data_IF_563796087662
#
_entry.id   IF_563796087662
#
_cell.length_a   1.000
_cell.length_b   1.000
_cell.length_c   1.000
_cell.angle_alpha   90.00
_cell.angle_beta   90.00
_cell.angle_gamma   90.00
#
_symmetry.space_group_name_H-M   'P 1'
#
loop_
_entity.id
_entity.type
_entity.pdbx_description
1 polymer ?
#
# COMPACT_ATOMS: atom_id res chain seq x y z
N UNK A 1 33.94 -62.24 -52.81
CA UNK A 1 33.27 -61.56 -52.80
C UNK A 1 32.03 -61.27 -51.65
N UNK A 2 32.09 -61.04 -50.75
CA UNK A 2 31.03 -60.92 -49.61
C UNK A 2 30.05 -59.91 -49.43
N UNK A 3 28.92 -59.80 -49.61
CA UNK A 3 28.41 -58.85 -49.92
C UNK A 3 27.41 -58.30 -48.66
N UNK A 4 28.45 -57.26 -47.79
CA UNK A 4 27.82 -56.67 -46.72
C UNK A 4 26.40 -55.90 -46.81
N UNK A 5 25.21 -56.49 -46.02
CA UNK A 5 24.09 -55.57 -45.82
C UNK A 5 24.26 -54.72 -45.13
N UNK A 6 23.96 -53.26 -45.42
CA UNK A 6 24.19 -52.16 -44.09
C UNK A 6 22.41 -52.09 -43.57
N UNK A 7 22.31 -51.93 -42.67
CA UNK A 7 20.61 -52.28 -42.26
C UNK A 7 20.70 -50.50 -40.97
N UNK A 8 20.15 -50.16 -42.02
CA UNK A 8 19.75 -48.58 -41.90
C UNK A 8 18.52 -48.62 -40.28
N UNK A 9 19.48 -48.12 -39.07
CA UNK A 9 17.88 -48.13 -37.91
C UNK A 9 17.83 -46.63 -38.19
N UNK A 10 16.47 -46.32 -37.97
CA UNK A 10 15.56 -45.43 -38.28
C UNK A 10 15.01 -45.10 -36.74
N UNK A 11 15.96 -44.25 -35.74
CA UNK A 11 15.73 -43.72 -34.33
C UNK A 11 14.48 -42.72 -34.47
N UNK A 12 13.06 -43.09 -34.01
CA UNK A 12 12.33 -42.26 -33.97
C UNK A 12 12.03 -41.90 -32.74
N UNK A 13 12.77 -40.12 -32.52
CA UNK A 13 12.51 -39.16 -31.59
C UNK A 13 11.13 -38.76 -31.50
N UNK A 14 10.35 -39.18 -30.60
CA UNK A 14 9.33 -39.01 -30.59
C UNK A 14 9.04 -37.61 -29.16
N UNK A 15 9.41 -36.31 -30.09
CA UNK A 15 9.57 -35.01 -29.07
C UNK A 15 7.83 -34.60 -28.76
N UNK A 16 7.68 -35.31 -27.35
CA UNK A 16 6.47 -34.96 -26.97
C UNK A 16 6.69 -33.44 -26.26
N UNK A 17 5.81 -32.42 -27.35
CA UNK A 17 5.45 -31.51 -26.60
C UNK A 17 5.06 -31.31 -25.97
N UNK A 18 5.19 -30.84 -24.62
CA UNK A 18 4.24 -30.61 -23.65
C UNK A 18 3.21 -28.88 -24.04
N UNK A 19 2.37 -29.17 -24.46
CA UNK A 19 1.59 -27.78 -24.40
C UNK A 19 1.36 -27.48 -23.40
N UNK A 20 2.21 -26.64 -22.78
CA UNK A 20 1.75 -26.03 -21.70
C UNK A 20 0.16 -24.76 -21.85
N UNK A 21 -0.90 -25.12 -22.02
CA UNK A 21 -1.95 -24.27 -21.90
C UNK A 21 -1.62 -22.81 -21.47
N UNK A 22 -1.68 -21.95 -21.80
CA UNK A 22 -1.56 -20.62 -20.39
C UNK A 22 -2.88 -21.50 -19.84
N UNK A 23 -2.44 -21.04 -18.52
CA UNK A 23 -3.21 -21.03 -17.49
C UNK A 23 -4.09 -19.20 -17.52
N UNK A 24 -5.29 -19.40 -17.63
CA UNK A 24 -5.96 -17.76 -17.98
C UNK A 24 -6.02 -17.26 -16.32
N UNK A 25 -4.85 -16.30 -16.42
CA UNK A 25 -4.70 -15.64 -14.73
C UNK A 25 -6.19 -15.09 -14.39
N UNK A 26 -6.22 -16.04 -13.40
CA UNK A 26 -7.57 -15.44 -12.73
C UNK A 26 -7.69 -13.87 -12.32
N UNK A 27 -8.57 -13.82 -13.06
CA UNK A 27 -8.33 -11.98 -12.83
C UNK A 27 -8.32 -11.48 -11.10
N UNK A 28 -7.80 -10.79 -10.83
CA UNK A 28 -7.66 -10.18 -9.45
C UNK A 28 -9.28 -9.74 -8.74
N UNK A 29 -9.35 -10.32 -7.61
CA UNK A 29 -10.43 -10.62 -6.93
C UNK A 29 -10.00 -8.99 -5.74
N UNK A 30 -10.75 -8.15 -6.23
CA UNK A 30 -10.38 -6.70 -5.75
C UNK A 30 -11.07 -6.56 -4.40
N UNK A 31 -11.07 -6.45 -2.94
CA UNK A 31 -11.84 -6.24 -1.89
C UNK A 31 -11.37 -4.99 -1.27
N UNK A 32 -12.97 -4.37 -0.46
CA UNK A 32 -12.03 -3.34 0.65
C UNK A 32 -11.96 -4.16 1.82
N UNK A 33 -10.70 -3.08 2.02
CA UNK A 33 -10.34 -3.62 3.59
C UNK A 33 -10.52 -2.19 4.14
N UNK A 34 -10.73 -2.17 5.80
CA UNK A 34 -11.18 -1.11 6.17
C UNK A 34 -10.17 -1.10 7.27
N UNK A 35 -9.19 0.32 7.41
CA UNK A 35 -8.60 0.66 8.68
C UNK A 35 -9.08 1.94 9.05
N UNK A 36 -8.90 2.35 10.16
CA UNK A 36 -9.00 3.46 11.40
C UNK A 36 -7.52 4.39 11.14
N UNK A 37 -7.78 5.75 10.73
CA UNK A 37 -6.23 6.17 10.33
C UNK A 37 -6.58 7.74 10.68
N UNK A 38 -5.34 8.86 11.59
CA UNK A 38 -5.46 9.24 11.93
C UNK A 38 -4.91 10.48 10.55
N UNK A 39 -5.79 11.34 10.25
CA UNK A 39 -5.02 12.19 9.26
C UNK A 39 -4.11 13.18 10.07
N UNK A 40 -2.98 13.69 9.41
CA UNK A 40 -2.47 15.24 10.15
C UNK A 40 -2.38 16.12 8.47
N UNK A 41 -2.73 16.66 8.59
CA UNK A 41 -3.01 17.86 7.05
C UNK A 41 -2.60 18.99 7.25
N UNK A 42 -2.86 19.30 8.07
CA UNK A 42 -2.09 20.68 8.83
C UNK A 42 -1.14 20.72 8.37
N UNK A 43 -0.02 19.40 9.40
CA UNK A 43 1.36 19.39 9.19
C UNK A 43 1.79 19.04 7.85
N UNK A 44 1.13 18.12 6.74
CA UNK A 44 1.80 17.81 5.39
C UNK A 44 1.85 19.27 4.74
N UNK A 45 0.58 20.26 5.36
CA UNK A 45 0.95 21.44 3.83
C UNK A 45 2.34 22.19 4.69
N UNK A 46 2.58 22.34 5.33
CA UNK A 46 3.89 23.23 5.98
C UNK A 46 4.98 22.24 4.77
N UNK A 47 5.22 21.38 4.75
CA UNK A 47 6.01 20.83 3.98
C UNK A 47 6.20 21.46 1.93
N UNK A 48 5.14 22.47 1.70
CA UNK A 48 5.20 23.03 0.30
C UNK A 48 6.45 23.75 0.51
N UNK A 49 6.51 24.88 1.55
CA UNK A 49 7.12 26.08 1.87
C UNK A 49 8.59 25.36 2.03
N UNK A 50 9.07 23.86 2.82
CA UNK A 50 10.18 23.55 2.46
C UNK A 50 10.68 22.98 1.07
N UNK A 51 9.70 22.54 0.43
CA UNK A 51 10.03 21.93 -1.03
C UNK A 51 10.70 23.21 -1.88
N UNK A 52 10.24 24.51 -1.86
CA UNK A 52 10.16 25.49 -2.08
C UNK A 52 11.38 26.57 -1.89
N UNK A 53 11.67 26.00 -0.42
CA UNK A 53 13.28 26.63 -0.60
C UNK A 53 14.19 25.71 -1.30
N UNK A 54 14.24 24.41 -1.10
CA UNK A 54 14.58 23.57 -1.50
C UNK A 54 14.88 23.93 -3.22
N UNK A 55 13.68 24.28 -3.59
CA UNK A 55 13.97 24.50 -5.21
C UNK A 55 14.39 25.89 -5.50
N UNK A 56 14.33 27.19 -4.76
CA UNK A 56 14.64 28.41 -5.08
C UNK A 56 16.11 28.84 -4.45
N UNK A 57 16.59 28.27 -3.60
CA UNK A 57 17.59 28.53 -2.69
C UNK A 57 19.18 27.83 -3.38
N UNK A 58 19.71 28.40 -4.03
CA UNK A 58 21.00 27.49 -4.71
C UNK A 58 22.12 26.80 -4.17
N UNK A 59 22.07 27.39 -2.73
CA UNK A 59 23.10 26.15 -1.67
C UNK A 59 21.85 24.93 -1.59
N UNK A 60 20.52 24.53 -2.01
CA UNK A 60 19.67 23.45 -1.90
C UNK A 60 19.81 22.96 -3.27
N UNK A 61 19.50 23.53 -3.99
CA UNK A 61 18.74 23.46 -5.45
C UNK A 61 19.92 23.19 -6.68
N UNK A 62 20.49 21.10 -6.03
CA UNK A 62 21.09 20.29 -6.88
C UNK A 62 21.32 18.98 -6.46
N UNK A 63 21.72 18.57 -7.10
CA UNK A 63 21.63 16.83 -7.41
C UNK A 63 22.69 16.18 -7.69
N UNK A 64 23.76 15.33 -7.83
CA UNK A 64 24.44 14.45 -8.06
C UNK A 64 24.25 13.99 -9.05
N UNK A 65 25.42 14.20 -10.62
CA UNK A 65 25.28 12.97 -11.47
C UNK A 65 25.75 11.82 -11.31
N UNK A 66 25.26 10.93 -11.90
CA UNK A 66 25.60 9.26 -12.09
C UNK A 66 26.87 8.96 -11.70
N UNK A 67 28.18 9.93 -11.58
CA UNK A 67 29.14 9.56 -11.41
C UNK A 67 29.56 10.06 -9.79
N UNK A 68 28.63 10.70 -9.16
CA UNK A 68 28.62 10.66 -7.96
C UNK A 68 29.68 11.54 -7.44
N UNK A 69 30.24 12.29 -8.16
CA UNK A 69 31.61 13.21 -8.31
C UNK A 69 31.04 14.77 -9.01
N UNK A 70 30.42 15.00 -9.63
CA UNK A 70 29.80 16.25 -10.08
C UNK A 70 28.65 16.55 -9.88
N UNK A 71 28.16 17.81 -9.86
CA UNK A 71 26.75 17.90 -9.59
C UNK A 71 25.86 18.81 -10.60
N UNK A 72 24.59 18.81 -10.74
CA UNK A 72 23.77 19.45 -11.23
C UNK A 72 23.50 20.53 -10.92
N UNK A 73 23.21 21.85 -10.80
CA UNK A 73 22.64 22.91 -10.22
C UNK A 73 21.60 23.42 -10.90
N UNK A 74 20.31 23.18 -10.85
CA UNK A 74 18.84 23.24 -10.83
C UNK A 74 18.48 25.26 -10.46
N UNK A 75 19.44 25.96 -11.69
CA UNK A 75 18.93 26.85 -11.66
C UNK A 75 17.69 27.65 -12.23
N UNK A 76 16.93 28.67 -12.21
CA UNK A 76 15.55 29.25 -12.65
C UNK A 76 14.42 28.13 -11.92
N UNK A 77 14.47 27.05 -11.04
CA UNK A 77 13.45 26.68 -10.32
C UNK A 77 12.28 27.29 -10.13
N UNK A 78 11.13 27.55 -10.61
CA UNK A 78 9.87 27.74 -9.45
C UNK A 78 9.25 27.02 -8.77
N UNK A 79 8.91 28.29 -8.13
CA UNK A 79 7.82 27.44 -7.18
C UNK A 79 6.51 26.44 -7.26
N UNK A 80 6.98 25.39 -6.76
CA UNK A 80 5.28 24.62 -6.75
C UNK A 80 4.02 25.38 -6.09
N UNK A 81 3.13 24.74 -6.99
CA UNK A 81 1.76 25.64 -6.20
C UNK A 81 1.68 24.77 -5.79
N UNK A 82 0.89 25.04 -3.98
CA UNK A 82 -0.51 23.78 -3.47
C UNK A 82 -1.60 23.41 -4.68
N UNK A 83 -1.86 22.24 -4.51
CA UNK A 83 -2.83 21.37 -5.51
C UNK A 83 -3.73 21.00 -4.80
N UNK A 84 -4.77 21.09 -4.04
CA UNK A 84 -5.52 20.53 -3.33
C UNK A 84 -6.44 19.14 -3.64
N UNK A 85 -6.64 18.91 -5.16
CA UNK A 85 -7.10 17.53 -5.79
C UNK A 85 -6.27 17.00 -6.07
N UNK A 86 -4.58 17.24 -5.72
CA UNK A 86 -3.34 16.58 -5.60
C UNK A 86 -2.98 15.86 -4.33
N UNK A 87 -3.82 16.43 -3.22
CA UNK A 87 -3.80 16.60 -1.71
C UNK A 87 -4.80 15.36 -1.38
N UNK A 88 -6.21 15.12 -2.21
CA UNK A 88 -6.91 13.91 -1.96
C UNK A 88 -6.37 12.95 -2.49
N UNK A 89 -5.37 12.55 -3.44
CA UNK A 89 -4.68 11.60 -4.30
C UNK A 89 -3.45 11.46 -3.12
N UNK A 90 -2.61 12.25 -2.49
CA UNK A 90 -1.76 12.26 -1.33
C UNK A 90 -2.39 11.87 -0.20
N UNK A 91 -3.67 11.95 0.77
CA UNK A 91 -4.09 11.09 1.55
C UNK A 91 -4.49 9.96 1.19
N UNK A 92 -4.99 9.71 0.10
CA UNK A 92 -5.51 8.50 -0.06
C UNK A 92 -4.39 7.77 -0.31
N UNK A 93 -3.06 7.91 -0.91
CA UNK A 93 -1.89 7.22 -1.48
C UNK A 93 -1.27 6.90 0.30
N UNK A 94 -1.29 8.01 1.05
CA UNK A 94 -0.88 7.77 2.69
C UNK A 94 -1.83 6.33 3.42
N UNK A 95 -3.05 6.66 3.09
CA UNK A 95 -3.79 5.63 3.94
C UNK A 95 -3.37 4.46 2.78
N UNK A 96 -3.01 4.00 1.66
CA UNK A 96 -2.95 3.20 0.56
C UNK A 96 -1.39 2.61 1.32
N UNK A 97 0.00 3.47 1.77
CA UNK A 97 1.12 3.38 1.97
C UNK A 97 1.12 2.53 3.37
N UNK A 98 0.01 2.76 4.59
CA UNK A 98 -0.11 2.53 5.90
C UNK A 98 -0.10 1.04 6.30
N UNK A 99 -1.11 0.66 4.50
CA UNK A 99 -1.29 -0.67 4.60
C UNK A 99 -0.36 -1.81 4.13
N UNK A 100 0.52 -1.17 2.87
CA UNK A 100 1.05 -1.19 2.22
C UNK A 100 2.31 -0.79 1.72
N UNK A 101 3.42 -0.68 2.16
CA UNK A 101 4.48 0.31 1.92
C UNK A 101 5.15 0.52 0.68
N UNK A 102 4.48 0.87 -0.02
CA UNK A 102 5.27 0.70 -1.94
C UNK A 102 4.23 1.82 -2.82
N UNK A 103 5.20 2.21 -3.75
CA UNK A 103 4.79 3.11 -4.58
C UNK A 103 3.47 2.37 -6.00
N UNK A 104 3.60 0.93 -5.74
CA UNK A 104 3.10 -0.04 -6.20
C UNK A 104 1.34 0.60 -4.94
N UNK A 105 0.42 0.22 -6.02
CA UNK A 105 -0.48 0.00 -4.89
C UNK A 105 -1.38 -1.02 -4.47
N UNK A 106 -1.84 -1.67 -3.43
CA UNK A 106 -2.58 -2.74 -2.81
C UNK A 106 -3.64 -3.56 -3.84
N UNK A 107 -4.32 -2.66 -4.62
CA UNK A 107 -5.15 -3.08 -5.59
C UNK A 107 -4.57 -3.49 -6.76
N UNK A 108 -3.24 -3.35 -6.96
CA UNK A 108 -2.39 -3.86 -8.09
C UNK A 108 -2.08 -1.50 -9.20
N UNK A 109 -1.55 -2.12 -10.18
CA UNK A 109 -1.47 -0.65 -10.46
C UNK A 109 -0.05 0.20 -9.74
N UNK A 110 -0.01 1.16 -9.96
CA UNK A 110 1.10 2.57 -9.80
C UNK A 110 0.64 3.45 -8.74
N UNK A 111 0.60 4.32 -8.12
CA UNK A 111 0.57 5.87 -7.27
C UNK A 111 0.34 6.61 -8.55
N UNK A 112 0.24 6.74 -9.86
CA UNK A 112 -0.03 7.48 -10.65
C UNK A 112 -1.52 7.15 -11.76
N UNK A 113 -2.09 5.86 -11.37
CA UNK A 113 -3.45 5.54 -11.92
C UNK A 113 -4.64 5.75 -11.23
N UNK A 114 -3.96 6.63 -9.91
CA UNK A 114 -4.72 7.32 -9.07
C UNK A 114 -5.68 8.48 -9.32
N UNK A 115 -4.42 9.34 -11.03
CA UNK A 115 -5.16 9.86 -11.28
C UNK A 115 -6.23 10.64 -11.88
N UNK A 116 -6.36 9.59 -13.04
CA UNK A 116 -7.24 8.89 -13.98
C UNK A 116 -8.53 9.18 -12.84
N UNK A 117 -8.49 8.08 -12.21
CA UNK A 117 -9.72 7.60 -11.51
C UNK A 117 -10.30 9.20 -10.56
N UNK A 118 -9.62 10.06 -10.15
CA UNK A 118 -9.93 10.73 -9.53
C UNK A 118 -9.95 12.33 -10.17
N UNK A 119 -10.03 11.72 -11.66
CA UNK A 119 -10.42 12.74 -12.86
C UNK A 119 -9.69 13.92 -13.20
N UNK A 120 -8.33 13.36 -12.63
CA UNK A 120 -6.95 14.69 -12.74
C UNK A 120 -6.52 14.56 -14.26
N UNK A 121 -6.03 15.29 -14.50
CA UNK A 121 -5.39 15.29 -16.12
C UNK A 121 -4.26 16.13 -15.55
N UNK A 122 -3.48 15.34 -16.33
CA UNK A 122 -1.68 15.67 -15.82
C UNK A 122 -0.80 15.38 -17.03
N UNK A 123 0.58 16.00 -16.97
CA UNK A 123 1.22 15.84 -18.43
C UNK A 123 2.39 14.71 -17.85
N UNK A 124 2.99 15.14 -16.39
CA UNK A 124 4.34 14.45 -15.73
C UNK A 124 3.34 13.69 -14.41
N UNK A 125 3.79 13.59 -13.69
CA UNK A 125 3.89 12.71 -12.48
C UNK A 125 5.18 12.46 -11.64
N UNK A 126 4.66 11.98 -10.01
CA UNK A 126 6.11 11.84 -9.33
C UNK A 126 5.70 11.69 -8.23
N UNK A 127 5.61 10.64 -7.26
CA UNK A 127 5.50 10.85 -5.95
C UNK A 127 6.74 10.31 -5.22
N UNK A 128 6.64 10.51 -4.05
CA UNK A 128 7.56 10.57 -2.41
C UNK A 128 6.74 9.77 -1.47
N UNK A 129 7.22 8.82 -1.13
CA UNK A 129 6.78 8.03 -0.02
C UNK A 129 8.04 7.88 1.36
N UNK A 130 7.21 7.88 2.30
CA UNK A 130 8.28 8.15 3.65
C UNK A 130 6.75 7.50 4.58
N UNK A 131 7.68 6.87 5.48
CA UNK A 131 6.77 5.79 6.89
C UNK A 131 8.10 5.71 8.36
N UNK A 132 7.69 6.69 9.30
CA UNK A 132 8.22 6.71 10.76
C UNK A 132 8.94 7.88 11.15
N UNK A 133 9.19 8.93 10.13
CA UNK A 133 9.33 10.29 10.13
C UNK A 133 8.00 11.33 11.11
N UNK A 134 8.01 11.93 12.70
CA UNK A 134 7.48 12.21 13.62
C UNK A 134 6.77 13.60 12.86
N UNK A 135 7.73 14.17 12.40
CA UNK A 135 7.23 16.18 12.19
C UNK A 135 7.34 15.83 10.53
N UNK A 136 7.13 16.76 9.69
CA UNK A 136 7.54 17.55 8.23
C UNK A 136 8.56 17.92 8.11
N UNK A 137 9.19 18.46 8.95
CA UNK A 137 10.59 18.83 9.33
C UNK A 137 11.43 17.62 8.97
N UNK A 138 11.43 16.36 9.80
CA UNK A 138 12.08 14.81 9.83
C UNK A 138 11.72 14.39 8.32
N UNK A 139 10.83 14.53 7.96
CA UNK A 139 10.26 13.39 6.87
C UNK A 139 11.01 14.48 5.17
N UNK A 140 10.87 15.96 5.52
CA UNK A 140 11.32 16.43 4.16
C UNK A 140 12.86 16.31 4.27
N UNK A 141 13.49 16.15 5.38
CA UNK A 141 15.13 16.21 5.82
C UNK A 141 15.70 15.19 5.20
N UNK A 142 14.74 13.73 5.22
CA UNK A 142 14.90 12.65 4.84
C UNK A 142 14.57 13.01 3.17
N UNK A 143 13.91 13.33 2.52
CA UNK A 143 13.67 13.51 0.94
C UNK A 143 14.36 14.12 0.24
N UNK A 144 15.23 15.60 1.36
CA UNK A 144 16.01 15.96 0.62
C UNK A 144 17.12 15.19 0.14
N UNK A 145 17.76 14.07 0.87
CA UNK A 145 18.84 13.05 0.37
C UNK A 145 20.13 14.16 0.40
N UNK A 146 20.29 14.81 1.17
CA UNK A 146 21.41 16.28 0.82
C UNK A 146 22.69 15.36 0.97
N UNK A 147 22.69 14.13 1.68
CA UNK A 147 24.20 13.34 1.93
C UNK A 147 24.09 11.53 0.94
N UNK A 148 23.34 12.19 0.13
CA UNK A 148 23.29 10.59 -0.78
C UNK A 148 23.53 10.39 -2.26
N UNK A 149 24.39 9.26 -2.59
CA UNK A 149 24.68 9.28 -4.28
C UNK A 149 23.97 9.48 -4.51
N UNK A 150 23.71 9.66 -6.06
CA UNK A 150 22.87 9.57 -7.08
C UNK A 150 21.84 8.87 -6.85
N UNK A 151 22.27 7.44 -6.96
CA UNK A 151 21.22 6.26 -7.15
C UNK A 151 20.27 6.83 -5.40
N UNK A 152 20.66 7.27 -4.66
CA UNK A 152 19.72 7.55 -3.10
C UNK A 152 18.87 8.59 -3.66
N UNK A 153 19.00 9.86 -4.50
CA UNK A 153 18.58 10.94 -4.07
C UNK A 153 17.26 10.78 -5.23
N UNK A 154 16.58 10.22 -5.53
CA UNK A 154 14.91 9.75 -5.96
C UNK A 154 14.04 10.76 -5.45
N UNK A 155 13.82 11.11 -4.26
CA UNK A 155 12.86 12.07 -3.86
C UNK A 155 13.50 13.21 -3.60
N UNK A 156 14.97 13.65 -3.51
CA UNK A 156 15.46 14.84 -4.49
C UNK A 156 15.18 15.62 -5.61
N UNK A 157 15.44 14.51 -6.83
CA UNK A 157 15.33 14.87 -7.91
C UNK A 157 13.64 14.90 -8.33
N UNK A 158 12.83 14.23 -7.41
CA UNK A 158 11.57 15.12 -7.71
C UNK A 158 11.06 16.41 -7.53
N UNK A 159 11.77 16.42 -6.47
CA UNK A 159 11.63 18.25 -5.66
C UNK A 159 11.80 18.90 -6.45
N UNK A 160 13.17 18.99 -6.59
CA UNK A 160 13.97 19.35 -7.77
C UNK A 160 13.72 19.66 -9.26
N UNK A 161 12.76 18.64 -9.29
CA UNK A 161 12.29 18.66 -11.06
C UNK A 161 11.62 19.87 -11.75
N UNK A 162 12.12 20.45 -12.81
CA UNK A 162 11.47 21.49 -13.74
C UNK A 162 10.25 20.73 -14.29
N UNK A 163 10.07 19.50 -14.75
CA UNK A 163 8.87 18.94 -14.97
C UNK A 163 7.56 19.18 -14.40
N UNK A 164 7.50 19.42 -13.37
CA UNK A 164 6.66 19.74 -12.12
C UNK A 164 5.58 21.33 -11.74
N UNK A 165 4.88 21.79 -11.74
CA UNK A 165 4.48 22.89 -11.45
C UNK A 165 3.55 22.79 -10.27
N UNK A 166 3.38 21.92 -9.66
CA UNK A 166 2.26 21.87 -8.30
C UNK A 166 2.48 20.71 -7.73
N UNK A 167 2.35 20.03 -6.54
CA UNK A 167 2.44 19.17 -5.69
C UNK A 167 1.18 19.10 -4.66
N UNK A 168 0.61 17.79 -4.07
CA UNK A 168 -0.37 17.99 -3.29
C UNK A 168 0.47 16.78 -1.91
N UNK A 169 -0.15 17.42 -0.40
CA UNK A 169 1.10 15.97 0.31
C UNK A 169 -0.17 15.96 1.32
N UNK A 170 -0.26 14.30 1.65
CA UNK A 170 -0.64 13.77 2.72
C UNK A 170 0.07 13.20 3.51
N UNK A 171 -0.22 13.31 5.10
CA UNK A 171 -0.09 12.53 5.88
C UNK A 171 -1.50 11.64 7.08
N UNK A 172 -1.30 10.22 7.20
CA UNK A 172 -1.45 9.74 8.20
C UNK A 172 -0.90 9.02 9.41
N UNK A 173 -1.30 8.99 10.44
CA UNK A 173 -0.32 8.15 11.56
C UNK A 173 -1.32 6.75 11.52
N UNK A 174 -1.00 6.15 11.75
CA UNK A 174 -1.58 4.26 11.79
C UNK A 174 -0.53 3.75 12.02
N UNK A 175 -1.48 2.60 13.09
CA UNK A 175 -0.29 1.34 13.95
C UNK A 175 0.96 1.85 14.46
N UNK A 176 0.79 3.07 15.46
CA UNK A 176 2.49 3.76 15.67
C UNK A 176 2.97 4.26 15.02
N UNK A 177 2.86 4.55 13.47
CA UNK A 177 3.60 5.06 12.58
C UNK A 177 2.83 6.30 11.68
N UNK A 178 3.83 7.10 11.22
CA UNK A 178 3.38 8.17 10.32
C UNK A 178 3.81 7.53 9.24
N UNK A 179 2.87 7.72 8.40
CA UNK A 179 3.20 7.87 6.53
C UNK A 179 2.59 9.12 5.58
N UNK A 180 3.47 9.54 4.98
CA UNK A 180 3.70 10.72 4.25
C UNK A 180 4.09 10.37 2.66
N UNK A 181 3.28 11.22 1.79
CA UNK A 181 3.20 11.06 0.47
C UNK A 181 3.08 12.26 0.14
N UNK A 182 3.96 12.72 -0.91
CA UNK A 182 3.82 13.88 -1.73
C UNK A 182 3.62 13.39 -3.34
N UNK A 183 2.78 14.47 -3.59
CA UNK A 183 2.38 13.99 -4.74
C UNK A 183 2.68 14.89 -6.15
N UNK A 184 3.26 15.21 -6.99
CA UNK A 184 3.63 16.01 -7.89
C UNK A 184 3.32 15.71 -8.98
N UNK A 185 2.84 16.77 -9.62
CA UNK A 185 2.74 16.95 -10.82
C UNK A 185 2.51 18.13 -11.96
N UNK A 186 2.93 18.02 -13.59
CA UNK A 186 2.38 19.08 -14.51
C UNK A 186 1.15 19.59 -14.85
N UNK A 187 0.31 20.40 -13.84
CA UNK A 187 -0.71 20.41 -14.54
C UNK A 187 -1.21 21.51 -15.61
N UNK A 188 -2.42 21.72 -16.41
CA UNK A 188 -2.61 22.53 -16.96
C UNK A 188 -3.68 24.06 -15.98
N UNK A 189 -4.91 22.88 -15.64
CA UNK A 189 -5.50 23.91 -14.11
C UNK A 189 -4.69 22.81 -13.13
N UNK A 190 -5.02 23.87 -11.83
CA UNK A 190 -4.09 23.75 -10.54
C UNK A 190 -5.24 24.21 -9.63
N UNK A 191 -5.82 23.04 -9.09
CA UNK A 191 -7.01 23.64 -7.76
C UNK A 191 -6.12 24.57 -6.54
N UNK A 192 -6.48 25.45 -6.65
CA UNK A 192 -5.69 26.20 -5.19
C UNK A 192 -6.79 26.85 -4.25
N UNK A 193 -8.05 26.64 -4.35
CA UNK A 193 -9.20 26.63 -3.55
C UNK A 193 -8.77 26.21 -2.48
N UNK A 194 -8.43 26.57 -1.50
CA UNK A 194 -8.25 25.93 0.08
C UNK A 194 -9.54 25.37 0.66
N UNK A 195 -8.96 24.23 0.91
CA UNK A 195 -10.39 23.81 2.15
C UNK A 195 -9.69 23.47 3.22
N UNK A 196 -10.49 23.39 4.25
CA UNK A 196 -10.09 22.81 5.89
C UNK A 196 -9.10 21.69 5.86
N UNK A 197 -8.04 22.16 6.44
CA UNK A 197 -7.07 20.75 6.79
C UNK A 197 -7.96 19.75 7.36
N UNK A 198 -7.55 18.54 7.01
CA UNK A 198 -8.42 17.62 7.90
C UNK A 198 -7.29 16.54 9.03
N UNK A 199 -7.16 16.83 10.23
CA UNK A 199 -6.75 16.34 11.23
C UNK A 199 -7.47 15.43 11.76
N UNK A 200 -8.30 14.66 11.51
CA UNK A 200 -9.06 13.95 12.46
C UNK A 200 -9.38 12.45 12.30
N UNK A 201 -9.45 11.65 13.31
CA UNK A 201 -9.29 9.86 12.79
C UNK A 201 -10.29 9.34 11.57
N UNK A 202 -10.44 9.16 10.80
CA UNK A 202 -11.67 8.48 9.56
C UNK A 202 -11.26 7.09 9.53
N UNK A 203 -12.33 5.87 9.39
CA UNK A 203 -12.26 5.02 8.78
C UNK A 203 -11.87 5.38 7.47
N UNK A 204 -11.38 4.58 6.52
CA UNK A 204 -10.90 4.21 4.97
C UNK A 204 -11.24 3.19 4.79
N UNK A 205 -11.83 2.84 3.53
CA UNK A 205 -11.74 1.77 2.83
C UNK A 205 -10.80 1.53 1.37
N UNK A 206 -9.56 0.39 1.73
CA UNK A 206 -8.66 0.52 1.05
C UNK A 206 -9.24 -0.44 0.37
N UNK A 207 -8.59 -0.59 -1.41
CA UNK A 207 -9.00 -1.35 -1.90
C UNK A 207 -7.65 -2.49 -2.04
N UNK A 208 -7.93 -4.17 -1.89
CA UNK A 208 -6.65 -4.72 -1.86
C UNK A 208 -7.20 -5.68 -3.11
N UNK A 209 -6.14 -6.09 -3.49
CA UNK A 209 -5.71 -7.51 -4.51
C UNK A 209 -5.93 -8.23 -3.22
N UNK A 210 -7.03 -9.61 -3.05
CA UNK A 210 -7.00 -10.58 -2.39
C UNK A 210 -5.53 -11.80 -1.89
N UNK A 211 -5.25 -11.74 -2.99
CA UNK A 211 -4.33 -12.75 -3.36
C UNK A 211 -2.63 -12.07 -3.05
N UNK A 212 -2.79 -10.95 -2.70
CA UNK A 212 -1.63 -9.85 -1.92
C UNK A 212 -1.69 -10.18 -0.29
N UNK A 213 -2.86 -10.48 0.12
CA UNK A 213 -2.91 -11.01 1.97
C UNK A 213 -2.05 -12.10 2.38
N UNK A 214 -1.33 -12.42 2.58
CA UNK A 214 -0.41 -12.82 2.64
C UNK A 214 -1.19 -13.71 4.32
N UNK A 215 -1.00 -12.92 4.93
CA UNK A 215 -1.55 -13.48 6.23
C UNK A 215 -2.48 -13.04 7.20
N UNK A 216 -3.49 -13.82 7.76
CA UNK A 216 -4.72 -13.47 8.55
C UNK A 216 -4.51 -13.80 9.71
N UNK A 217 -4.70 -12.70 10.91
CA UNK A 217 -4.63 -13.34 12.22
C UNK A 217 -5.97 -12.49 13.06
N UNK A 218 -6.89 -13.88 13.44
CA UNK A 218 -8.03 -13.08 14.06
C UNK A 218 -8.11 -13.69 15.24
N UNK A 219 -8.55 -12.91 16.63
CA UNK A 219 -8.17 -13.64 17.62
C UNK A 219 -9.65 -12.93 18.29
N UNK A 220 -10.04 -14.39 19.39
CA UNK A 220 -11.12 -14.32 19.92
C UNK A 220 -10.58 -13.63 21.29
N UNK A 221 -11.94 -13.31 22.29
CA UNK A 221 -11.27 -12.71 23.62
C UNK A 221 -11.03 -13.99 24.34
N UNK A 222 -11.08 -15.24 24.18
CA UNK A 222 -11.23 -16.51 24.95
C UNK A 222 -10.58 -17.29 24.13
N UNK A 223 -9.65 -18.31 24.55
CA UNK A 223 -9.08 -19.34 23.52
C UNK A 223 -9.85 -20.48 24.25
N UNK A 224 -10.81 -20.63 25.11
CA UNK A 224 -11.81 -21.74 24.65
C UNK A 224 -12.81 -21.13 25.46
N UNK A 225 -14.17 -21.40 25.13
CA UNK A 225 -15.19 -21.16 25.21
C UNK A 225 -16.44 -22.94 26.31
N UNK A 226 -16.51 -22.34 27.41
CA UNK A 226 -16.94 -23.81 28.04
C UNK A 226 -18.54 -23.29 28.39
N UNK A 227 -19.40 -24.39 28.18
CA UNK A 227 -20.64 -23.81 27.65
C UNK A 227 -21.58 -25.51 28.66
N UNK A 228 -22.79 -25.38 29.13
CA UNK A 228 -23.22 -26.01 29.39
C UNK A 228 -24.25 -26.67 28.64
N UNK A 229 -25.41 -27.73 28.19
CA UNK A 229 -26.19 -28.01 27.35
C UNK A 229 -27.34 -26.59 27.32
N UNK A 230 -27.73 -26.01 26.73
CA UNK A 230 -28.70 -24.77 26.05
C UNK A 230 -28.44 -23.40 27.13
N UNK A 231 -26.81 -23.37 27.28
CA UNK A 231 -26.21 -22.34 27.84
C UNK A 231 -25.21 -21.51 26.70
N UNK A 232 -25.68 -20.29 26.78
CA UNK A 232 -25.41 -19.28 25.40
C UNK A 232 -24.03 -18.29 25.74
N UNK A 233 -23.17 -18.22 25.11
CA UNK A 233 -22.14 -17.28 25.52
C UNK A 233 -22.01 -16.23 23.82
N UNK A 234 -21.43 -14.92 24.12
CA UNK A 234 -21.13 -13.90 23.08
C UNK A 234 -20.05 -13.93 22.75
N UNK A 235 -19.16 -14.86 21.79
CA UNK A 235 -17.73 -14.59 21.55
C UNK A 235 -17.29 -13.48 21.11
N UNK A 236 -16.19 -12.49 21.14
CA UNK A 236 -15.75 -11.45 21.28
C UNK A 236 -14.81 -11.72 20.11
N UNK A 237 -14.67 -10.36 19.01
CA UNK A 237 -13.42 -10.94 18.21
C UNK A 237 -12.50 -9.63 19.22
N UNK A 238 -11.44 -9.95 19.70
CA UNK A 238 -10.36 -8.85 20.55
C UNK A 238 -9.74 -8.54 19.42
N UNK A 239 -8.96 -8.99 18.06
CA UNK A 239 -8.37 -8.09 17.06
C UNK A 239 -8.65 -9.12 15.87
N UNK A 240 -8.79 -8.43 14.52
CA UNK A 240 -8.51 -8.58 13.45
C UNK A 240 -7.27 -7.84 12.86
N UNK A 241 -6.08 -8.77 12.45
CA UNK A 241 -4.99 -8.05 11.35
C UNK A 241 -4.97 -8.56 10.15
N UNK A 242 -4.12 -8.11 9.58
CA UNK A 242 -3.55 -8.87 8.36
C UNK A 242 -2.29 -8.53 7.96
N UNK A 243 -1.63 -9.32 6.90
CA UNK A 243 -0.39 -8.88 6.25
C UNK A 243 -0.83 -8.84 4.44
N UNK A 244 -0.12 -7.37 3.91
CA UNK A 244 -0.41 -7.37 2.78
C UNK A 244 1.17 -7.12 1.81
N UNK A 245 1.38 -8.15 1.18
CA UNK A 245 2.46 -8.20 0.53
C UNK A 245 2.47 -7.12 -0.69
N UNK A 246 3.95 -6.22 -0.49
CA UNK A 246 4.44 -5.70 -1.67
C UNK A 246 6.01 -5.86 -1.84
N UNK A 247 6.30 -5.34 -2.99
CA UNK A 247 7.77 -5.29 -3.51
C UNK A 247 8.75 -5.16 -2.42
N UNK A 248 8.50 -4.18 -1.79
CA UNK A 248 9.71 -3.96 -0.84
C UNK A 248 9.51 -4.34 0.45
N UNK A 249 8.24 -4.65 1.35
CA UNK A 249 8.64 -5.11 2.42
C UNK A 249 8.97 -6.28 2.95
N UNK A 250 10.46 -6.13 3.38
CA UNK A 250 10.43 -7.38 4.42
C UNK A 250 9.38 -7.16 5.54
N UNK A 251 8.18 -7.44 5.45
CA UNK A 251 7.29 -7.82 6.22
C UNK A 251 7.28 -6.60 7.58
N UNK A 252 6.15 -5.21 7.68
CA UNK A 252 6.23 -4.86 8.47
C UNK A 252 5.05 -5.31 9.47
N UNK A 253 4.76 -6.78 9.55
CA UNK A 253 3.64 -7.32 10.47
C UNK A 253 2.35 -7.36 10.00
N UNK A 254 1.92 -7.82 10.60
CA UNK A 254 0.28 -7.40 10.60
C UNK A 254 -0.43 -6.24 10.82
N UNK A 255 -1.11 -5.62 10.70
CA UNK A 255 -1.57 -4.46 10.07
C UNK A 255 -3.07 -4.85 10.91
N UNK A 256 -3.45 -3.76 11.82
CA UNK A 256 -5.23 -4.21 12.80
C UNK A 256 -6.21 -3.25 11.84
N UNK A 257 -7.29 -4.46 11.38
CA UNK A 257 -8.10 -3.84 10.05
C UNK A 257 -9.58 -3.67 11.38
N UNK A 258 -10.15 -3.44 10.27
CA UNK A 258 -11.82 -3.33 11.03
C UNK A 258 -12.76 -4.03 10.35
N UNK A 259 -12.59 -5.14 9.65
CA UNK A 259 -13.60 -6.06 8.61
C UNK A 259 -13.76 -6.85 9.93
N UNK A 260 -15.03 -7.09 9.95
CA UNK A 260 -15.76 -8.12 10.75
C UNK A 260 -15.42 -9.75 10.12
N UNK A 261 -14.95 -10.44 10.71
CA UNK A 261 -14.69 -12.01 10.15
C UNK A 261 -15.86 -12.97 10.11
N UNK A 262 -16.39 -13.84 9.39
CA UNK A 262 -17.30 -14.66 9.32
C UNK A 262 -17.18 -15.73 10.58
N UNK A 263 -17.75 -16.02 11.71
CA UNK A 263 -17.72 -16.74 12.62
C UNK A 263 -18.48 -18.25 12.36
N UNK A 264 -18.38 -19.27 12.30
CA UNK A 264 -18.20 -20.67 12.00
C UNK A 264 -18.33 -21.69 13.38
N UNK A 265 -18.84 -22.79 13.55
CA UNK A 265 -18.92 -24.13 14.31
C UNK A 265 -18.33 -25.06 13.37
N UNK A 266 -17.05 -26.27 13.53
CA UNK A 266 -17.06 -27.20 12.66
C UNK A 266 -18.44 -28.13 12.85
N UNK A 267 -18.37 -28.30 14.39
CA UNK A 267 -19.61 -29.65 14.44
C UNK A 267 -21.22 -28.78 14.76
N UNK A 268 -21.65 -28.51 14.26
CA UNK A 268 -23.18 -27.89 14.00
C UNK A 268 -24.11 -28.57 14.80
N UNK A 269 -23.76 -30.36 15.23
CA UNK A 269 -24.47 -31.16 16.47
C UNK A 269 -24.07 -30.95 18.07
N UNK A 270 -22.83 -30.62 18.11
CA UNK A 270 -22.15 -29.97 19.37
C UNK A 270 -22.51 -28.26 20.06
N UNK A 271 -22.40 -27.46 18.82
CA UNK A 271 -22.63 -26.04 19.04
C UNK A 271 -23.11 -25.62 18.14
N UNK A 272 -24.27 -24.36 18.08
CA UNK A 272 -24.27 -23.59 17.11
C UNK A 272 -24.10 -22.00 17.37
N UNK A 273 -23.42 -21.36 16.17
CA UNK A 273 -23.42 -19.85 16.26
C UNK A 273 -24.42 -19.29 15.21
N UNK A 274 -25.69 -18.55 16.22
CA UNK A 274 -26.32 -17.91 15.88
C UNK A 274 -26.46 -16.30 16.35
N UNK A 275 -26.81 -15.42 15.49
CA UNK A 275 -26.55 -13.80 16.13
C UNK A 275 -26.10 -13.35 17.02
N UNK A 276 -24.38 -13.46 16.91
CA UNK A 276 -23.01 -13.77 17.45
C UNK A 276 -24.16 -14.27 18.26
N UNK A 277 -24.10 -15.23 19.02
CA UNK A 277 -24.14 -16.44 20.42
C UNK A 277 -24.25 -17.43 20.38
N UNK A 278 -23.19 -18.17 20.80
CA UNK A 278 -22.66 -19.49 20.74
C UNK A 278 -23.58 -20.21 22.02
N UNK A 279 -24.35 -21.19 21.29
CA UNK A 279 -24.59 -21.97 22.29
C UNK A 279 -24.44 -23.43 22.19
N UNK A 280 -24.37 -24.15 23.30
CA UNK A 280 -23.61 -25.54 24.07
C UNK A 280 -25.11 -26.59 23.53
N UNK A 281 -25.15 -27.59 22.33
CA UNK A 281 -26.32 -28.30 22.12
C UNK A 281 -26.05 -29.63 22.69
N UNK A 282 -25.26 -30.14 22.90
CA UNK A 282 -24.85 -31.47 23.46
C UNK A 282 -22.86 -31.27 23.64
N UNK A 283 -23.07 -32.64 24.38
CA UNK A 283 -21.73 -32.69 25.55
C UNK A 283 -21.04 -33.25 23.99
N UNK A 284 -19.51 -32.68 24.44
CA UNK A 284 -18.59 -32.76 23.28
C UNK A 284 -17.75 -31.60 23.06
N UNK A 285 -16.76 -31.61 22.26
CA UNK A 285 -15.79 -30.37 21.99
C UNK A 285 -15.60 -30.19 20.23
N UNK A 286 -15.79 -29.10 19.79
CA UNK A 286 -15.88 -28.80 18.75
C UNK A 286 -15.41 -27.47 18.39
N UNK A 287 -14.22 -27.17 17.15
CA UNK A 287 -13.66 -25.68 16.77
C UNK A 287 -14.77 -24.65 16.52
N UNK A 288 -14.52 -23.62 16.72
CA UNK A 288 -14.82 -21.73 16.76
C UNK A 288 -13.72 -21.97 15.77
N UNK A 289 -14.69 -20.84 14.62
CA UNK A 289 -13.36 -20.94 12.92
C UNK A 289 -13.94 -19.17 13.37
N UNK A 290 -13.07 -18.44 12.94
CA UNK A 290 -13.52 -16.85 12.43
C UNK A 290 -12.34 -16.94 10.76
N UNK A 291 -13.44 -16.37 9.89
CA UNK A 291 -12.77 -16.57 8.77
C UNK A 291 -13.14 -14.72 8.25
N UNK A 292 -11.80 -14.49 7.63
CA UNK A 292 -11.77 -12.87 7.12
C UNK A 292 -11.34 -13.19 5.95
N UNK A 293 -12.15 -12.42 4.92
CA UNK A 293 -11.76 -12.96 3.16
C UNK A 293 -11.60 -13.89 2.71
#
# INVERSE_FOLDING_TARGET
>A
MKKTKLRLLLLLLFIGGLIILPQKAKAAEIIPVNISVKYGQTEAREILDMINEARTNSEYAWYWNKDDATKTYCTDLKELKYDYDLERVAMKRAAEIALSYAHERPMGGYAWDTYPQENIRCNFVGENIAAGQNTASQVNFVWREDNEPYGGQGHRRNMLSSKFNCVGIGHVYYNGVHYWVEEFACRPEINTTEVPANDSTKTVSISVDKTKIEKVDVRFDQETYSLRIGENTTPAIKETRIDVTNFWSGGRGLAPVLDIPVISVADSSIAAYNNDQLSGLKEGTTNLTATLY
#
